data_IF_937201172658
#
_entry.id   IF_937201172658
#
_cell.length_a   1.000
_cell.length_b   1.000
_cell.length_c   1.000
_cell.angle_alpha   90.00
_cell.angle_beta   90.00
_cell.angle_gamma   90.00
#
_symmetry.space_group_name_H-M   'P 1'
#
loop_
_entity.id
_entity.type
_entity.pdbx_description
1 polymer ?
#
# COMPACT_ATOMS: atom_id res chain seq x y z
N UNK A 1 -22.58 -17.68 15.48
CA UNK A 1 -21.12 -18.00 15.77
C UNK A 1 -20.41 -16.99 15.13
N UNK A 2 -19.76 -15.76 15.52
CA UNK A 2 -18.84 -14.76 14.83
C UNK A 2 -17.55 -14.80 15.33
N UNK A 3 -16.79 -15.48 14.40
CA UNK A 3 -15.58 -15.26 14.81
C UNK A 3 -15.04 -13.62 14.91
N UNK A 4 -14.92 -13.00 15.87
CA UNK A 4 -14.24 -11.96 16.69
C UNK A 4 -12.52 -12.14 16.40
N UNK A 5 -12.13 -12.14 15.26
CA UNK A 5 -10.76 -11.61 14.96
C UNK A 5 -10.04 -10.30 15.99
N UNK A 6 -9.30 -10.55 16.72
CA UNK A 6 -8.51 -9.93 17.24
C UNK A 6 -8.60 -7.97 17.01
N UNK A 7 -9.41 -7.80 17.60
CA UNK A 7 -10.06 -6.19 17.48
C UNK A 7 -8.80 -4.89 16.65
N UNK A 8 -7.57 -5.73 15.94
CA UNK A 8 -7.24 -4.26 15.38
C UNK A 8 -7.73 -3.84 13.98
N UNK A 9 -7.83 -2.75 13.99
CA UNK A 9 -8.00 -1.98 12.40
C UNK A 9 -7.02 -2.39 11.65
N UNK A 10 -7.54 -2.27 10.47
CA UNK A 10 -6.43 -2.54 9.01
C UNK A 10 -6.42 -1.45 8.37
N UNK A 11 -7.07 -0.80 9.02
CA UNK A 11 -6.91 0.53 7.78
C UNK A 11 -8.01 1.68 8.16
N UNK A 12 -7.94 3.11 8.18
CA UNK A 12 -9.39 3.91 8.23
C UNK A 12 -9.38 4.81 6.98
N UNK A 13 -10.27 5.28 6.92
CA UNK A 13 -11.01 6.32 6.31
C UNK A 13 -11.00 7.71 7.28
N UNK A 14 -10.56 7.96 6.33
CA UNK A 14 -10.78 9.73 6.74
C UNK A 14 -11.30 10.58 6.08
N UNK A 15 -12.75 11.39 6.41
CA UNK A 15 -13.37 12.53 5.89
C UNK A 15 -12.70 13.35 6.04
N UNK A 16 -12.51 14.33 4.73
CA UNK A 16 -12.20 15.52 4.10
C UNK A 16 -13.03 16.93 4.27
N UNK A 17 -14.05 16.25 5.23
CA UNK A 17 -14.81 17.77 5.91
C UNK A 17 -13.71 18.58 7.00
N UNK A 18 -14.12 20.18 6.77
CA UNK A 18 -13.43 20.73 7.73
C UNK A 18 -13.29 20.53 9.08
N UNK A 19 -13.86 19.73 9.52
CA UNK A 19 -13.57 19.20 10.96
C UNK A 19 -12.95 18.16 11.38
N UNK A 20 -11.58 18.51 12.58
CA UNK A 20 -10.57 17.37 11.98
C UNK A 20 -10.96 16.00 12.78
N UNK A 21 -12.05 16.13 13.10
CA UNK A 21 -12.43 14.35 13.91
C UNK A 21 -12.96 13.47 13.70
N UNK A 22 -13.32 13.24 12.46
CA UNK A 22 -14.41 11.73 11.43
C UNK A 22 -13.09 11.09 10.72
N UNK A 23 -12.42 10.37 11.50
CA UNK A 23 -12.08 8.93 11.15
C UNK A 23 -12.66 7.60 11.70
N UNK A 24 -12.86 6.89 10.74
CA UNK A 24 -13.59 5.82 10.82
C UNK A 24 -12.41 4.30 10.48
N UNK A 25 -12.53 3.43 11.92
CA UNK A 25 -11.34 2.23 11.91
C UNK A 25 -11.75 1.58 11.24
N UNK A 26 -10.96 1.10 9.79
CA UNK A 26 -11.74 -0.63 9.56
C UNK A 26 -11.33 -1.79 10.07
N UNK A 27 -12.25 -2.40 11.43
CA UNK A 27 -12.00 -3.02 11.97
C UNK A 27 -12.39 -4.51 11.11
N UNK A 28 -13.57 -4.70 10.58
CA UNK A 28 -14.21 -6.08 9.92
C UNK A 28 -13.79 -5.79 8.54
N UNK A 29 -13.13 -6.50 7.88
CA UNK A 29 -12.94 -7.01 6.51
C UNK A 29 -13.45 -6.59 5.35
N UNK A 30 -14.99 -6.84 5.79
CA UNK A 30 -16.11 -6.32 5.04
C UNK A 30 -16.44 -4.41 5.46
N UNK A 31 -16.81 -3.73 4.96
CA UNK A 31 -16.94 -2.56 5.14
C UNK A 31 -17.72 -2.02 4.03
N UNK A 32 -19.46 -2.11 4.17
CA UNK A 32 -20.71 -1.57 3.73
C UNK A 32 -20.90 0.13 3.74
N UNK A 33 -20.88 0.62 2.58
CA UNK A 33 -21.01 1.94 2.26
C UNK A 33 -22.61 2.67 1.59
N UNK A 34 -23.28 3.19 2.02
CA UNK A 34 -24.54 3.64 1.70
C UNK A 34 -25.49 4.18 2.94
N UNK A 35 -26.92 4.88 2.11
CA UNK A 35 -27.86 5.55 2.70
C UNK A 35 -28.52 4.58 3.60
N UNK A 36 -28.70 3.87 3.57
CA UNK A 36 -29.17 2.99 4.84
C UNK A 36 -28.58 2.82 5.79
N UNK A 37 -29.35 3.07 7.43
CA UNK A 37 -28.79 2.67 8.66
C UNK A 37 -27.75 1.31 9.14
N UNK A 38 -28.21 0.38 7.99
CA UNK A 38 -27.68 -1.15 7.98
C UNK A 38 -26.01 -1.48 7.81
N UNK A 39 -25.61 -0.07 6.89
CA UNK A 39 -24.36 -0.21 6.18
C UNK A 39 -23.52 0.35 7.27
N UNK A 40 -22.15 -0.18 7.75
CA UNK A 40 -20.93 0.00 8.38
C UNK A 40 -20.80 2.08 8.35
N UNK A 41 -20.82 2.31 7.09
CA UNK A 41 -20.78 3.57 6.96
C UNK A 41 -21.90 4.60 6.01
N UNK A 42 -22.78 4.90 7.21
CA UNK A 42 -24.25 5.35 6.26
C UNK A 42 -23.81 7.12 6.34
N UNK A 43 -24.81 7.27 4.97
CA UNK A 43 -25.26 8.66 4.57
C UNK A 43 -26.99 9.10 4.71
N UNK A 44 -27.26 8.74 5.59
CA UNK A 44 -28.97 8.69 5.61
C UNK A 44 -29.53 9.91 4.97
N UNK A 45 -28.96 11.44 5.34
CA UNK A 45 -29.46 12.66 4.88
C UNK A 45 -28.97 12.55 3.33
N UNK A 46 -28.27 11.70 2.38
CA UNK A 46 -27.81 12.45 1.02
C UNK A 46 -28.72 11.46 0.33
N UNK A 47 -29.56 11.70 -0.54
CA UNK A 47 -29.68 11.09 -1.47
C UNK A 47 -29.71 10.69 -2.61
N UNK A 48 -28.17 10.83 -2.99
CA UNK A 48 -27.41 10.74 -4.17
C UNK A 48 -26.64 9.82 -3.88
N UNK A 49 -26.70 9.43 -2.38
CA UNK A 49 -26.24 8.17 -2.12
C UNK A 49 -27.16 6.67 -2.36
N UNK A 50 -26.45 5.84 -2.80
CA UNK A 50 -27.73 4.37 -2.99
C UNK A 50 -28.12 3.65 -1.75
N UNK A 51 -28.65 3.13 -1.25
CA UNK A 51 -29.00 2.88 -0.05
C UNK A 51 -27.97 1.52 0.23
N UNK A 52 -27.38 0.71 -0.49
CA UNK A 52 -25.83 0.14 -0.86
C UNK A 52 -25.37 0.11 -1.82
N UNK A 53 -24.58 1.05 -1.78
CA UNK A 53 -23.18 2.00 -2.52
C UNK A 53 -22.47 1.51 -3.30
N UNK A 54 -21.67 0.97 -1.89
CA UNK A 54 -20.36 -0.15 -2.56
C UNK A 54 -19.90 -0.53 -1.21
N UNK A 55 -19.12 -1.53 -1.54
CA UNK A 55 -19.04 -2.05 -0.60
C UNK A 55 -17.15 -2.51 -0.75
N UNK A 56 -15.99 -2.11 0.50
CA UNK A 56 -14.97 -2.10 0.58
C UNK A 56 -14.94 -3.43 1.40
N UNK A 57 -13.55 -4.79 0.46
CA UNK A 57 -13.34 -5.85 1.13
C UNK A 57 -11.94 -6.39 1.16
N UNK A 58 -10.97 -6.46 2.21
CA UNK A 58 -9.80 -6.79 2.69
C UNK A 58 -9.86 -8.32 2.35
N UNK A 59 -9.16 -8.61 1.21
CA UNK A 59 -8.53 -9.77 0.87
C UNK A 59 -7.46 -10.74 2.03
N UNK A 60 -8.54 -11.76 2.35
CA UNK A 60 -7.34 -12.45 3.50
C UNK A 60 -6.31 -13.18 3.35
N UNK A 61 -5.85 -13.09 1.81
CA UNK A 61 -4.89 -13.74 1.51
C UNK A 61 -3.71 -12.91 1.25
N UNK A 62 -4.13 -11.98 0.34
CA UNK A 62 -3.24 -10.92 -0.56
C UNK A 62 -3.09 -9.68 0.54
N UNK A 63 -4.30 -9.35 1.20
CA UNK A 63 -3.86 -8.68 2.26
C UNK A 63 -4.77 -6.46 1.14
N UNK A 64 -4.61 -7.35 -0.23
CA UNK A 64 -5.32 -6.10 -0.97
C UNK A 64 -6.56 -5.79 -0.49
N UNK A 65 -6.82 -4.39 -0.71
CA UNK A 65 -8.03 -4.11 -0.85
C UNK A 65 -9.43 -3.35 -1.76
N UNK A 66 -10.46 -4.03 -1.29
CA UNK A 66 -10.68 -3.86 -3.55
C UNK A 66 -12.12 -3.50 -2.90
N UNK A 67 -12.79 -2.42 -3.48
CA UNK A 67 -14.53 -1.58 -3.73
C UNK A 67 -14.92 -1.97 -4.76
N UNK A 68 -15.97 -2.45 -4.60
CA UNK A 68 -16.94 -2.81 -5.22
C UNK A 68 -18.44 -1.53 -5.43
N UNK A 69 -18.62 -1.18 -6.72
CA UNK A 69 -19.45 -0.54 -6.92
C UNK A 69 -20.92 -0.57 -7.30
N UNK A 70 -21.84 -0.72 -6.53
CA UNK A 70 -23.11 -1.46 -6.92
C UNK A 70 -24.54 -0.11 -6.77
N UNK A 71 -23.63 0.97 -6.99
CA UNK A 71 -24.67 2.42 -6.92
C UNK A 71 -25.01 3.05 -8.35
N UNK A 72 -26.32 4.05 -8.47
CA UNK A 72 -26.85 4.49 -9.11
C UNK A 72 -25.94 5.45 -9.90
N UNK A 73 -25.53 6.18 -9.38
CA UNK A 73 -24.56 7.29 -9.86
C UNK A 73 -22.79 7.05 -10.36
N UNK A 74 -22.88 5.82 -9.73
CA UNK A 74 -21.55 5.46 -9.56
C UNK A 74 -20.29 6.22 -8.30
N UNK A 75 -19.53 5.19 -8.26
CA UNK A 75 -18.48 5.99 -7.31
C UNK A 75 -17.09 6.71 -8.13
N UNK A 76 -16.66 7.02 -8.11
CA UNK A 76 -15.03 7.91 -8.56
C UNK A 76 -14.14 7.76 -7.46
N UNK A 77 -12.84 7.16 -7.68
CA UNK A 77 -11.16 7.16 -6.66
C UNK A 77 -10.49 7.74 -7.39
N UNK A 78 -9.70 8.84 -7.07
CA UNK A 78 -8.83 9.38 -7.40
C UNK A 78 -9.24 10.09 -9.06
N UNK A 79 -10.04 10.42 -9.20
CA UNK A 79 -11.33 11.30 -10.09
C UNK A 79 -11.35 10.27 -11.26
N UNK A 80 -10.93 8.99 -11.35
CA UNK A 80 -11.75 8.19 -12.17
C UNK A 80 -12.36 7.34 -11.59
N UNK A 81 -13.67 6.93 -12.82
CA UNK A 81 -14.85 6.37 -12.35
C UNK A 81 -14.54 4.90 -12.44
N UNK A 82 -14.88 4.35 -11.23
CA UNK A 82 -15.08 2.81 -10.69
C UNK A 82 -16.43 2.26 -11.94
N UNK A 83 -16.02 1.50 -12.26
CA UNK A 83 -16.65 0.44 -13.27
C UNK A 83 -17.55 -0.33 -12.30
N UNK A 84 -19.28 -0.57 -12.84
CA UNK A 84 -19.79 -0.80 -11.76
C UNK A 84 -20.19 -2.07 -11.67
N UNK A 85 -19.97 -3.10 -10.53
CA UNK A 85 -19.58 -4.47 -9.98
C UNK A 85 -18.51 -5.24 -10.22
N UNK A 86 -17.39 -4.40 -10.72
CA UNK A 86 -16.03 -4.57 -10.64
C UNK A 86 -15.47 -4.33 -9.37
N UNK A 87 -14.45 -5.25 -9.39
CA UNK A 87 -13.52 -4.97 -8.05
C UNK A 87 -12.36 -4.41 -8.65
N UNK A 88 -12.27 -2.69 -7.92
CA UNK A 88 -11.09 -2.05 -8.26
C UNK A 88 -10.81 -2.33 -7.18
N UNK A 89 -9.42 -2.19 -7.28
CA UNK A 89 -7.91 -2.13 -6.22
C UNK A 89 -7.75 -0.95 -5.66
N UNK A 90 -8.57 -1.16 -4.29
CA UNK A 90 -7.54 0.72 -3.51
C UNK A 90 -6.32 0.39 -2.61
N UNK A 91 -5.53 1.49 -3.09
CA UNK A 91 -4.59 1.87 -2.90
C UNK A 91 -4.51 2.76 -1.25
N UNK A 92 -3.79 2.91 -0.52
CA UNK A 92 -3.21 3.65 0.96
C UNK A 92 -3.24 4.73 0.04
N UNK A 93 -3.99 5.80 0.54
CA UNK A 93 -4.04 7.36 0.01
C UNK A 93 -5.31 7.57 -1.12
N UNK A 94 -5.75 6.76 -0.93
CA UNK A 94 -6.91 6.93 -2.48
C UNK A 94 -8.02 7.61 -2.09
N UNK A 95 -8.91 8.51 -2.75
CA UNK A 95 -9.70 9.12 -2.70
C UNK A 95 -10.36 8.88 -2.96
N UNK A 96 -11.62 8.65 -2.58
CA UNK A 96 -13.11 7.99 -2.85
C UNK A 96 -14.27 8.71 -2.67
N UNK A 97 -14.74 9.54 -4.04
CA UNK A 97 -16.04 10.02 -4.36
C UNK A 97 -17.16 9.01 -3.72
N UNK A 98 -17.94 9.31 -3.07
CA UNK A 98 -19.64 8.47 -3.21
C UNK A 98 -20.51 9.04 -4.82
N UNK A 99 -20.35 10.41 -4.33
CA UNK A 99 -21.09 11.02 -5.34
C UNK A 99 -19.97 12.30 -6.31
N UNK A 100 -20.40 12.08 -7.30
CA UNK A 100 -19.97 13.07 -8.25
C UNK A 100 -20.82 13.13 -9.35
N UNK A 101 -20.51 14.93 -9.79
CA UNK A 101 -21.47 15.63 -10.27
C UNK A 101 -20.48 16.44 -11.31
N UNK A 102 -20.35 15.88 -12.59
CA UNK A 102 -19.31 16.88 -13.32
C UNK A 102 -19.53 17.90 -13.62
N UNK A 103 -20.99 18.54 -13.94
CA UNK A 103 -21.46 19.74 -13.88
C UNK A 103 -21.64 21.00 -12.78
N UNK A 104 -21.48 20.23 -11.85
CA UNK A 104 -21.69 21.46 -10.32
C UNK A 104 -20.77 20.47 -9.28
N UNK A 105 -19.41 20.82 -9.84
CA UNK A 105 -18.25 20.04 -8.45
C UNK A 105 -18.53 20.68 -7.36
N UNK A 106 -18.68 22.07 -7.13
CA UNK A 106 -18.54 22.69 -5.43
C UNK A 106 -19.12 22.53 -4.65
N UNK A 107 -20.88 21.62 -5.66
CA UNK A 107 -21.71 21.19 -4.00
C UNK A 107 -21.08 19.67 -3.56
N UNK A 108 -20.71 18.90 -4.53
CA UNK A 108 -20.20 17.47 -4.24
C UNK A 108 -18.83 17.36 -3.81
N UNK A 109 -18.49 18.43 -3.39
CA UNK A 109 -16.89 18.72 -3.59
C UNK A 109 -15.99 17.94 -1.60
N UNK A 110 -17.25 18.27 -1.30
CA UNK A 110 -16.71 18.04 0.48
C UNK A 110 -17.14 16.82 1.51
N UNK A 111 -18.52 16.55 1.56
CA UNK A 111 -19.31 16.22 2.00
C UNK A 111 -19.21 14.58 1.90
N UNK A 112 -18.75 13.82 1.31
CA UNK A 112 -18.69 12.75 0.81
C UNK A 112 -17.29 12.35 0.35
N UNK A 113 -16.26 13.05 0.23
CA UNK A 113 -14.71 12.44 0.18
C UNK A 113 -14.20 11.33 1.67
N UNK A 114 -13.80 10.59 1.20
CA UNK A 114 -13.32 9.70 2.31
C UNK A 114 -11.72 9.61 1.78
N UNK A 115 -10.21 9.57 2.59
CA UNK A 115 -9.47 9.27 1.95
C UNK A 115 -9.22 7.60 2.92
N UNK A 116 -8.73 6.59 2.30
CA UNK A 116 -8.62 5.54 2.40
C UNK A 116 -6.59 4.72 3.38
N UNK A 117 -6.53 4.68 4.54
CA UNK A 117 -5.50 4.30 4.83
C UNK A 117 -5.24 3.00 5.66
N UNK A 118 -4.48 2.40 4.84
CA UNK A 118 -4.40 0.81 5.03
C UNK A 118 -3.07 0.63 6.04
N UNK A 119 -2.83 0.40 6.86
CA UNK A 119 -2.08 0.30 8.06
C UNK A 119 -1.06 -0.99 7.82
N UNK A 120 -1.98 -2.53 7.07
CA UNK A 120 -1.26 -3.71 6.69
C UNK A 120 -0.64 -3.42 5.07
N UNK A 121 -1.13 -2.75 4.20
CA UNK A 121 -0.47 -2.90 3.22
C UNK A 121 0.88 -2.55 2.59
N UNK A 122 2.14 -2.01 3.56
CA UNK A 122 3.28 -2.08 3.38
C UNK A 122 3.78 -3.02 3.20
N UNK A 123 4.02 -4.03 2.83
CA UNK A 123 3.79 -5.71 2.57
C UNK A 123 3.72 -5.97 1.25
N UNK A 124 2.87 -5.21 0.31
CA UNK A 124 2.83 -5.86 -1.09
C UNK A 124 3.71 -4.70 -2.10
N UNK A 125 4.55 -4.18 -1.90
CA UNK A 125 5.35 -3.36 -2.73
C UNK A 125 6.27 -5.14 -3.11
N UNK A 126 6.29 -5.84 -3.47
CA UNK A 126 6.48 -6.91 -4.04
C UNK A 126 7.35 -6.30 -5.60
N UNK A 127 7.70 -5.43 -5.50
CA UNK A 127 8.62 -5.21 -6.74
C UNK A 127 9.85 -5.59 -6.05
N UNK A 128 10.23 -6.24 -5.70
CA UNK A 128 11.68 -6.84 -5.28
C UNK A 128 11.42 -8.25 -5.65
N UNK A 129 11.50 -8.51 -7.07
CA UNK A 129 11.72 -9.87 -7.96
C UNK A 129 12.50 -9.35 -8.69
N UNK A 130 13.71 -8.62 -8.73
CA UNK A 130 14.74 -8.18 -9.22
C UNK A 130 16.00 -8.15 -8.58
N UNK A 131 15.95 -7.87 -7.01
CA UNK A 131 16.67 -8.11 -6.49
C UNK A 131 17.99 -9.45 -6.45
N UNK A 132 17.47 -10.44 -6.89
CA UNK A 132 18.08 -11.87 -6.30
C UNK A 132 19.56 -12.32 -7.85
N UNK A 133 19.26 -11.61 -8.66
CA UNK A 133 20.11 -11.65 -10.05
C UNK A 133 21.81 -10.70 -9.32
N UNK A 134 21.43 -9.34 -8.91
CA UNK A 134 22.21 -8.28 -8.87
C UNK A 134 23.23 -8.70 -7.62
N UNK A 135 22.51 -9.50 -6.80
CA UNK A 135 23.03 -10.40 -5.51
C UNK A 135 24.25 -11.01 -5.68
N UNK A 136 23.77 -12.00 -6.55
CA UNK A 136 24.53 -13.27 -6.50
C UNK A 136 25.67 -12.54 -8.48
N UNK A 137 25.56 -11.80 -8.71
CA UNK A 137 26.57 -11.00 -9.54
C UNK A 137 27.78 -10.51 -8.50
N UNK A 138 26.97 -9.48 -7.89
CA UNK A 138 27.68 -8.77 -6.64
C UNK A 138 29.03 -10.04 -5.92
N UNK A 139 28.24 -10.92 -5.43
CA UNK A 139 29.11 -12.19 -4.77
C UNK A 139 30.03 -12.48 -5.61
N UNK A 140 30.09 -13.05 -7.14
CA UNK A 140 30.58 -13.87 -7.60
C UNK A 140 31.86 -12.88 -8.17
N UNK A 141 31.25 -11.23 -8.21
CA UNK A 141 32.86 -10.07 -8.49
C UNK A 141 33.55 -10.21 -7.73
N UNK A 142 32.96 -10.45 -6.19
CA UNK A 142 33.59 -9.74 -4.97
C UNK A 142 34.48 -11.49 -5.20
N UNK A 143 34.40 -12.75 -5.09
CA UNK A 143 35.32 -13.68 -5.10
C UNK A 143 36.02 -13.54 -6.50
N UNK A 144 35.94 -13.02 -7.32
CA UNK A 144 36.65 -13.05 -8.30
C UNK A 144 37.94 -12.23 -8.25
N UNK A 145 37.31 -10.84 -7.34
CA UNK A 145 38.90 -9.87 -7.08
C UNK A 145 39.48 -10.20 -5.83
N UNK A 146 39.00 -10.57 -5.30
CA UNK A 146 40.04 -11.80 -3.72
C UNK A 146 40.98 -12.49 -4.53
N UNK A 147 40.89 -13.17 -5.45
CA UNK A 147 41.55 -14.13 -6.10
C UNK A 147 42.85 -13.57 -7.10
N UNK A 148 42.36 -12.47 -7.90
CA UNK A 148 42.94 -11.87 -8.43
C UNK A 148 44.32 -10.76 -7.41
N UNK A 149 45.06 -11.48 -6.29
CA UNK A 149 45.87 -10.46 -5.50
C UNK A 149 47.21 -11.11 -5.97
N UNK A 150 47.76 -10.08 -6.45
CA UNK A 150 49.48 -10.59 -7.31
C UNK A 150 50.22 -10.95 -5.95
N UNK A 151 51.09 -11.82 -6.40
CA UNK A 151 52.03 -12.18 -5.29
C UNK A 151 53.44 -11.26 -5.54
N UNK A 152 54.02 -10.68 -4.50
CA UNK A 152 54.47 -9.73 -5.15
C UNK A 152 55.43 -9.66 -3.10
N UNK A 153 57.34 -10.01 -3.43
CA UNK A 153 58.28 -9.52 -2.30
C UNK A 153 58.58 -10.67 -1.42
N UNK A 154 59.34 -11.48 -2.09
CA UNK A 154 60.36 -11.95 -0.86
C UNK A 154 61.36 -10.85 -0.80
N UNK A 155 61.64 -10.05 0.63
CA UNK A 155 62.65 -9.55 0.93
C UNK A 155 64.29 -10.58 0.88
N UNK A 156 65.07 -10.82 0.78
CA UNK A 156 66.48 -10.74 0.74
C UNK A 156 67.12 -10.10 2.03
N UNK A 157 68.02 -11.20 2.99
CA UNK A 157 68.38 -10.50 4.22
C UNK A 157 69.62 -10.81 3.88
N UNK A 158 70.61 -9.09 4.29
CA UNK A 158 71.95 -9.29 3.73
C UNK A 158 72.64 -10.16 4.61
N UNK A 159 73.63 -10.58 3.99
CA UNK A 159 74.60 -11.40 5.21
C UNK A 159 75.82 -10.61 5.13
N UNK A 160 76.63 -10.32 5.74
CA UNK A 160 78.13 -9.72 5.87
C UNK A 160 79.04 -11.05 6.10
N UNK A 161 79.83 -11.25 5.44
CA UNK A 161 80.72 -12.13 5.54
C UNK A 161 81.76 -11.33 5.62
N UNK A 162 82.63 -11.37 6.94
CA UNK A 162 83.92 -10.63 7.02
C UNK A 162 85.06 -11.28 6.22
N UNK A 163 86.01 -10.98 5.64
CA UNK A 163 87.16 -11.41 4.83
C UNK A 163 87.89 -10.89 5.75
N UNK A 164 88.73 -12.19 5.94
CA UNK A 164 90.07 -12.04 7.13
C UNK A 164 91.24 -12.49 5.95
N UNK A 165 91.93 -11.02 5.81
CA UNK A 165 93.21 -11.72 5.90
C UNK A 165 94.22 -10.81 6.35
N UNK A 166 95.43 -11.96 6.74
CA UNK A 166 96.91 -11.40 7.71
C UNK A 166 96.73 -10.82 8.60
#
# INVERSE_FOLDING_TARGET
MAHQGSGQAWGKLVKFDASPCSEILLINRECTVGRKKDCDLSFPANKLVSGNHCKITQDQNSGKVWLEDMSTNGTVVNMSKVVKKQMHLLQNGDVIHFVYRKNEPVQSEFSHLLSIFCFGSIVASKQMMQVSHITHLFLVLQTFLTFIRPSGHRKVPHRMLKVNTY
#
